data_IF_020408089744
#
_entry.id   IF_020408089744
#
_cell.length_a   1.000
_cell.length_b   1.000
_cell.length_c   1.000
_cell.angle_alpha   90.00
_cell.angle_beta   90.00
_cell.angle_gamma   90.00
#
_symmetry.space_group_name_H-M   'P 1'
#
loop_
_entity.id
_entity.type
_entity.pdbx_description
1 polymer ?
#
# COMPACT_ATOMS: atom_id res chain seq x y z
N UNK A 1 -6.72 -28.23 1.17
CA UNK A 1 -4.87 -27.73 1.00
C UNK A 1 -5.40 -26.27 0.00
N UNK A 2 -4.92 -25.37 -0.03
CA UNK A 2 -4.96 -23.89 -0.80
C UNK A 2 -3.49 -23.97 -1.33
N UNK A 3 -3.62 -24.17 -2.24
CA UNK A 3 -1.75 -23.93 -3.34
C UNK A 3 -1.66 -22.43 -3.43
N UNK A 4 -0.44 -22.24 -3.28
CA UNK A 4 -0.09 -20.82 -3.40
C UNK A 4 0.50 -20.74 -4.79
N UNK A 5 0.19 -19.42 -5.56
CA UNK A 5 0.08 -19.06 -6.86
C UNK A 5 0.48 -17.68 -6.96
N UNK A 6 0.87 -17.30 -8.15
CA UNK A 6 1.83 -15.91 -8.79
C UNK A 6 0.85 -14.90 -8.71
N UNK A 7 0.82 -13.58 -7.53
CA UNK A 7 -0.42 -12.63 -7.81
C UNK A 7 -1.18 -12.93 -6.29
N UNK A 8 -0.59 -13.88 -5.40
CA UNK A 8 -1.21 -13.77 -4.69
C UNK A 8 -0.78 -13.38 -3.15
N UNK A 9 -1.79 -11.95 -2.70
CA UNK A 9 -1.67 -11.73 -1.61
C UNK A 9 -1.74 -12.07 -0.24
N UNK A 10 -0.58 -11.66 1.07
CA UNK A 10 -0.99 -12.33 2.27
C UNK A 10 -0.72 -11.17 3.05
N UNK A 11 -1.13 -11.20 4.23
CA UNK A 11 -0.53 -10.37 5.59
C UNK A 11 0.32 -11.22 5.96
N UNK A 12 1.44 -10.40 6.92
CA UNK A 12 2.34 -10.96 7.62
C UNK A 12 3.09 -9.52 8.25
N UNK A 13 3.64 -10.02 9.84
CA UNK A 13 4.12 -9.32 10.19
C UNK A 13 3.60 -9.12 12.15
N UNK A 14 4.61 -8.51 12.76
CA UNK A 14 4.12 -8.20 14.14
C UNK A 14 2.97 -7.10 14.58
N UNK A 15 2.49 -7.28 15.64
CA UNK A 15 1.24 -6.98 15.84
C UNK A 15 1.29 -5.58 15.76
N UNK A 16 0.97 -5.12 14.73
CA UNK A 16 1.10 -3.39 14.70
C UNK A 16 1.72 -2.67 13.39
N UNK A 17 2.57 -4.03 12.55
CA UNK A 17 3.04 -4.19 11.45
C UNK A 17 2.60 -5.04 10.45
N UNK A 18 1.49 -5.21 9.86
CA UNK A 18 1.24 -6.48 9.29
C UNK A 18 1.37 -5.53 7.60
N UNK A 19 2.30 -6.07 7.20
CA UNK A 19 3.09 -5.89 6.16
C UNK A 19 1.92 -6.51 4.41
N UNK A 20 1.79 -5.40 3.96
CA UNK A 20 0.92 -6.62 2.23
C UNK A 20 2.02 -7.43 1.60
N UNK A 21 2.15 -8.52 1.54
CA UNK A 21 3.16 -9.42 0.40
C UNK A 21 2.38 -9.84 -0.76
N UNK A 22 2.97 -9.65 -1.73
CA UNK A 22 2.28 -10.41 -3.07
C UNK A 22 3.45 -11.40 -3.69
N UNK A 23 2.99 -12.13 -4.05
CA UNK A 23 3.71 -13.52 -4.59
C UNK A 23 4.12 -13.36 -5.95
N UNK A 24 5.49 -12.69 -6.37
CA UNK A 24 6.14 -12.93 -7.61
C UNK A 24 6.47 -14.09 -8.29
N UNK A 25 7.14 -15.01 -7.67
CA UNK A 25 7.52 -16.55 -8.14
C UNK A 25 7.03 -17.47 -7.38
N UNK A 26 6.93 -19.08 -7.90
CA UNK A 26 6.68 -20.43 -6.59
C UNK A 26 7.24 -20.73 -7.62
N UNK A 27 9.06 -20.91 -6.62
CA UNK A 27 9.85 -22.39 -6.94
C UNK A 27 9.12 -23.97 -5.87
N UNK A 28 10.42 -24.76 -6.60
CA UNK A 28 10.02 -25.83 -5.73
C UNK A 28 9.91 -25.77 -4.20
N UNK A 29 10.79 -25.36 -3.36
CA UNK A 29 10.96 -25.04 -1.52
C UNK A 29 11.55 -23.81 -0.97
N UNK A 30 10.84 -22.67 -2.14
CA UNK A 30 10.71 -21.06 -1.79
C UNK A 30 9.78 -20.59 -2.82
N UNK A 31 9.28 -19.36 -2.18
CA UNK A 31 8.37 -18.48 -2.74
C UNK A 31 8.80 -16.88 -2.81
N UNK A 32 9.30 -16.34 -3.81
CA UNK A 32 9.67 -15.43 -3.68
C UNK A 32 8.47 -13.94 -3.67
N UNK A 33 8.52 -13.36 -2.33
CA UNK A 33 7.37 -12.05 -2.35
C UNK A 33 8.06 -10.39 -2.51
N UNK A 34 7.25 -9.87 -2.81
CA UNK A 34 7.39 -8.29 -2.62
C UNK A 34 6.24 -7.87 -2.36
N UNK A 35 6.98 -7.31 -0.61
CA UNK A 35 6.44 -6.58 0.59
C UNK A 35 6.46 -4.86 -0.36
N UNK A 36 6.46 -4.50 -1.27
CA UNK A 36 7.11 -3.08 -2.10
C UNK A 36 5.19 -2.81 -1.61
N UNK A 37 5.19 -1.15 -1.56
CA UNK A 37 4.03 -0.34 -2.47
C UNK A 37 3.77 -0.36 -3.39
N UNK A 38 2.31 -0.84 -4.00
CA UNK A 38 2.66 -1.51 -5.61
C UNK A 38 3.09 -0.33 -6.58
N UNK A 39 2.82 1.23 -5.85
CA UNK A 39 3.29 2.25 -6.59
C UNK A 39 4.98 2.51 -6.82
N UNK A 40 5.90 1.17 -5.57
CA UNK A 40 6.98 1.82 -5.59
C UNK A 40 8.24 1.80 -6.89
N UNK A 41 9.13 2.63 -6.83
CA UNK A 41 9.73 2.90 -8.36
C UNK A 41 9.03 3.29 -9.19
N UNK A 42 7.86 3.45 -9.19
CA UNK A 42 7.14 4.30 -10.14
C UNK A 42 7.04 5.30 -10.24
N UNK A 43 7.48 6.16 -11.16
CA UNK A 43 7.33 7.50 -11.88
C UNK A 43 6.06 7.76 -11.54
N UNK A 44 5.21 8.40 -10.92
CA UNK A 44 3.93 8.46 -10.94
C UNK A 44 3.96 9.93 -11.29
N UNK A 45 2.85 10.05 -12.56
CA UNK A 45 2.88 11.26 -13.60
C UNK A 45 1.35 12.42 -12.83
N UNK A 46 1.45 13.17 -12.77
CA UNK A 46 0.01 13.60 -12.41
C UNK A 46 -0.86 14.95 -13.05
N UNK A 47 -1.83 14.93 -13.72
CA UNK A 47 -2.36 16.31 -14.19
C UNK A 47 -3.12 16.53 -13.27
N UNK A 48 -3.00 18.29 -12.45
CA UNK A 48 -3.31 18.49 -11.48
C UNK A 48 -4.07 19.92 -11.31
N UNK A 49 -5.44 19.93 -10.82
CA UNK A 49 -6.15 21.56 -10.86
C UNK A 49 -6.55 21.51 -9.58
N UNK A 50 -6.43 23.31 -9.36
CA UNK A 50 -6.46 23.31 -8.06
C UNK A 50 -7.79 24.22 -7.79
N UNK A 51 -9.35 23.19 -7.34
CA UNK A 51 -10.14 23.68 -7.06
C UNK A 51 -10.80 24.51 -6.37
N UNK A 52 -10.21 24.79 -5.19
CA UNK A 52 -10.34 25.42 -4.23
C UNK A 52 -8.94 26.07 -3.37
N UNK A 53 -9.41 26.77 -2.17
CA UNK A 53 -8.16 26.70 -1.30
C UNK A 53 -9.09 27.68 -0.32
N UNK A 54 -8.94 27.04 1.41
CA UNK A 54 -9.72 27.74 2.27
C UNK A 54 -8.84 27.48 3.40
N UNK A 55 -8.96 28.68 4.83
CA UNK A 55 -8.18 27.71 6.15
C UNK A 55 -9.20 26.70 6.53
N UNK A 56 -8.28 25.70 7.02
CA UNK A 56 -8.13 24.54 7.83
C UNK A 56 -9.37 24.84 8.86
N UNK A 57 -10.30 24.16 9.99
CA UNK A 57 -11.00 24.30 11.00
C UNK A 57 -10.10 23.97 11.91
N UNK A 58 -10.59 24.44 13.33
CA UNK A 58 -9.61 23.73 14.80
C UNK A 58 -10.11 22.17 14.25
N UNK A 59 -10.80 21.63 14.00
CA UNK A 59 -11.11 20.17 14.15
C UNK A 59 -10.19 19.83 13.16
N UNK A 60 -10.37 20.11 11.49
CA UNK A 60 -9.61 19.32 10.62
C UNK A 60 -8.11 19.53 11.07
N UNK A 61 -7.42 20.46 11.62
CA UNK A 61 -6.02 20.48 12.90
C UNK A 61 -6.02 19.71 13.30
N UNK A 62 -6.71 19.50 14.49
CA UNK A 62 -6.74 18.65 15.46
C UNK A 62 -6.48 16.82 14.71
N UNK A 63 -7.46 16.60 13.89
CA UNK A 63 -7.04 15.20 13.14
C UNK A 63 -6.18 14.94 12.06
N UNK A 64 -5.73 15.93 11.93
CA UNK A 64 -4.65 16.02 10.48
C UNK A 64 -5.43 15.60 9.23
N UNK A 65 -6.22 15.51 8.97
CA UNK A 65 -6.97 15.81 7.58
C UNK A 65 -8.38 16.27 7.53
N UNK A 66 -8.85 16.45 6.59
CA UNK A 66 -10.10 16.91 5.86
C UNK A 66 -11.13 16.97 6.47
N UNK A 67 -12.40 16.92 6.95
CA UNK A 67 -13.40 16.50 7.17
C UNK A 67 -14.46 16.55 5.50
#
# INVERSE_FOLDING_TARGET
DQTVEEGMQFQAGEQGELGVFTVMEVKDEMVMLNGNHPLAGVTLHFSVEITDVREATEEEVAHGHVH
#
